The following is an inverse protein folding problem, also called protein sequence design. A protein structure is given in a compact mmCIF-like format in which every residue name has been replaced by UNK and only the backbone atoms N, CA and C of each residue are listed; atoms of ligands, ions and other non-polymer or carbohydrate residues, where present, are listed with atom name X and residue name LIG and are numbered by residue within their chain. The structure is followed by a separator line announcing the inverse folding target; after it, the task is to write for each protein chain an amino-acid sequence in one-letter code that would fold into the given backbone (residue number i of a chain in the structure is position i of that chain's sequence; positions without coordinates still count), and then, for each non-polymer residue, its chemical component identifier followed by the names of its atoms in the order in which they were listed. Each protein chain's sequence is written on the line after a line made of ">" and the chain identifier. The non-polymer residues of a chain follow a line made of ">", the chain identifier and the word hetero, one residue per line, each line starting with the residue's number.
data_IF_451901100232
#
_entry.id   IF_451901100232
#
_cell.length_a   1.000
_cell.length_b   1.000
_cell.length_c   1.000
_cell.angle_alpha   90.00
_cell.angle_beta   90.00
_cell.angle_gamma   90.00
#
_symmetry.space_group_name_H-M   'P 1'
#
loop_
_entity.id
_entity.type
_entity.pdbx_description
1 polymer ?
#
# COMPACT_ATOMS: atom_id res chain seq x y z
N UNK A 1 11.79 24.29 18.41
CA UNK A 1 12.24 23.97 16.89
C UNK A 1 10.62 23.61 16.47
N UNK A 2 9.93 23.89 17.08
CA UNK A 2 8.11 23.25 16.72
C UNK A 2 7.42 24.18 15.41
N UNK A 3 7.94 25.65 15.57
CA UNK A 3 7.19 26.17 14.35
C UNK A 3 7.36 26.39 12.94
N UNK A 4 8.77 26.04 12.75
CA UNK A 4 9.50 25.45 11.12
C UNK A 4 8.92 24.58 10.37
N UNK A 5 8.73 23.62 11.07
CA UNK A 5 7.99 22.05 10.26
C UNK A 5 6.85 22.79 10.62
N UNK A 6 5.50 23.45 11.27
CA UNK A 6 4.31 23.53 11.52
C UNK A 6 3.98 24.76 10.28
N UNK A 7 4.64 25.88 9.83
CA UNK A 7 4.73 26.89 8.85
C UNK A 7 5.59 26.48 7.56
N UNK A 8 6.12 24.90 7.59
CA UNK A 8 6.59 24.19 6.53
C UNK A 8 5.28 23.35 6.16
N UNK A 9 4.30 22.62 6.73
CA UNK A 9 3.08 22.32 6.82
C UNK A 9 2.00 23.16 5.94
N UNK A 10 1.90 23.77 6.62
CA UNK A 10 0.99 25.23 6.60
C UNK A 10 1.47 25.73 4.88
N UNK A 11 2.67 25.88 4.42
CA UNK A 11 2.63 26.34 3.38
C UNK A 11 2.76 25.17 1.66
N UNK A 12 3.23 24.05 2.11
CA UNK A 12 3.08 22.66 1.51
C UNK A 12 1.36 22.21 1.01
N UNK A 13 0.61 22.46 2.12
CA UNK A 13 -0.82 22.20 2.08
C UNK A 13 -1.75 22.93 1.03
N UNK A 14 -1.09 24.65 1.41
CA UNK A 14 -1.62 25.38 0.08
C UNK A 14 -1.04 26.09 -1.32
N UNK A 15 -0.18 25.43 -1.11
CA UNK A 15 0.94 25.44 -2.69
C UNK A 15 0.96 24.09 -3.53
N UNK A 16 1.26 22.92 -2.56
CA UNK A 16 1.36 21.70 -2.78
C UNK A 16 2.73 21.36 -3.96
N UNK A 17 4.04 22.64 -3.20
CA UNK A 17 5.29 22.63 -4.06
C UNK A 17 6.18 23.23 -3.47
N UNK A 18 7.30 22.34 -3.18
CA UNK A 18 8.33 22.23 -2.07
C UNK A 18 9.24 23.56 -2.53
N UNK A 19 9.58 23.78 -3.66
CA UNK A 19 10.06 25.28 -3.99
C UNK A 19 9.48 26.15 -3.58
N UNK A 20 8.03 26.86 -3.99
CA UNK A 20 7.35 28.22 -3.72
C UNK A 20 7.43 27.75 -2.07
N UNK A 21 7.15 27.06 -0.84
CA UNK A 21 7.46 26.46 -0.30
C UNK A 21 8.80 27.07 1.07
N UNK A 22 9.80 26.81 0.28
CA UNK A 22 11.22 27.45 0.41
C UNK A 22 11.85 28.69 0.56
N UNK A 23 10.77 28.99 -0.80
CA UNK A 23 11.25 30.62 -1.43
C UNK A 23 10.69 31.23 -0.19
N UNK A 24 9.13 31.07 -0.18
CA UNK A 24 8.39 32.00 1.08
C UNK A 24 8.82 32.04 2.94
N UNK A 25 9.46 30.43 2.99
CA UNK A 25 9.53 30.73 3.90
C UNK A 25 11.53 30.71 4.67
N UNK A 26 12.26 31.46 3.15
CA UNK A 26 13.77 31.80 3.25
C UNK A 26 14.30 30.50 3.54
N UNK A 27 13.68 29.16 3.55
CA UNK A 27 14.85 27.90 3.66
C UNK A 27 15.28 28.06 2.48
N UNK A 28 16.74 27.10 2.51
CA UNK A 28 17.94 26.91 1.32
C UNK A 28 18.00 25.54 1.49
N UNK A 29 17.60 24.89 2.55
CA UNK A 29 17.57 23.66 3.06
C UNK A 29 16.71 23.12 2.36
N UNK A 30 16.60 22.74 0.83
CA UNK A 30 14.92 21.81 0.43
C UNK A 30 14.91 20.64 0.30
N UNK A 31 15.90 19.25 0.57
CA UNK A 31 16.08 18.07 0.92
C UNK A 31 15.31 18.37 2.78
N UNK A 32 15.10 19.20 3.60
CA UNK A 32 14.39 19.22 4.95
C UNK A 32 12.76 19.39 4.44
N UNK A 33 12.33 20.40 3.22
CA UNK A 33 11.52 20.45 2.99
C UNK A 33 10.25 19.40 2.49
N UNK A 34 11.31 18.94 1.33
CA UNK A 34 11.03 17.47 0.50
C UNK A 34 10.79 16.91 1.78
N UNK A 35 11.88 16.31 2.92
CA UNK A 35 11.53 14.76 3.54
C UNK A 35 10.23 15.68 4.70
N UNK A 36 9.54 16.77 5.18
CA UNK A 36 8.01 17.22 5.59
C UNK A 36 7.42 16.33 4.48
N UNK A 37 7.29 17.25 3.46
CA UNK A 37 6.04 16.98 2.12
C UNK A 37 5.98 14.90 2.29
N UNK A 38 7.18 14.07 2.17
CA UNK A 38 7.23 12.62 2.34
C UNK A 38 6.61 12.29 3.42
N UNK A 39 6.83 13.13 4.70
CA UNK A 39 5.99 12.50 6.16
C UNK A 39 4.45 12.93 5.88
N UNK A 40 4.38 13.98 5.53
CA UNK A 40 3.29 14.67 5.47
C UNK A 40 2.45 13.38 4.09
N UNK A 41 2.82 13.02 3.39
CA UNK A 41 1.98 11.85 2.53
C UNK A 41 1.77 10.44 3.06
N UNK A 42 2.96 9.82 3.96
CA UNK A 42 2.55 9.15 4.68
C UNK A 42 1.57 9.15 5.79
N UNK A 43 1.43 10.48 6.72
CA UNK A 43 0.83 10.80 7.67
C UNK A 43 -0.56 11.10 6.86
N UNK A 44 -0.89 11.23 5.73
CA UNK A 44 -2.15 11.36 4.98
C UNK A 44 -3.31 10.17 5.10
N UNK A 45 -4.25 9.73 5.48
CA UNK A 45 -5.00 9.06 5.29
C UNK A 45 -5.65 8.39 3.45
N UNK A 46 -5.43 7.39 3.33
CA UNK A 46 -5.63 7.42 1.84
C UNK A 46 -7.29 7.53 1.86
N UNK A 47 -7.44 8.75 0.44
CA UNK A 47 -8.95 8.97 -0.36
C UNK A 47 -9.75 8.12 -0.15
N UNK A 48 -10.54 7.70 0.96
CA UNK A 48 -11.56 7.14 0.58
C UNK A 48 -12.78 6.76 -0.35
N UNK A 49 -12.52 8.22 -1.29
CA UNK A 49 -13.94 9.01 -2.02
C UNK A 49 -14.07 8.45 -2.74
N UNK A 50 -13.31 7.27 -3.11
CA UNK A 50 -13.61 6.04 -4.54
C UNK A 50 -13.81 4.38 -3.74
N UNK A 51 -13.81 4.51 -2.26
CA UNK A 51 -14.32 3.02 -2.09
C UNK A 51 -15.68 2.62 -1.95
N UNK A 52 -16.41 1.89 -2.42
CA UNK A 52 -17.81 1.30 -2.74
C UNK A 52 -17.82 0.25 -1.26
N UNK A 53 -16.55 0.14 -0.48
CA UNK A 53 -17.18 -1.11 0.57
C UNK A 53 -15.82 -0.82 1.49
N UNK A 54 -15.51 0.60 1.92
CA UNK A 54 -14.84 1.54 2.38
C UNK A 54 -13.08 0.69 2.45
N UNK A 55 -12.84 0.60 1.37
CA UNK A 55 -11.66 -0.24 1.15
C UNK A 55 -11.12 -1.80 1.68
N UNK A 56 -12.35 -3.06 1.93
CA UNK A 56 -12.43 -3.90 2.11
C UNK A 56 -13.15 -4.97 0.63
N UNK A 57 -13.97 -4.01 -0.24
CA UNK A 57 -14.30 -5.14 -0.87
C UNK A 57 -15.37 -5.49 -0.73
N UNK A 58 -15.88 -6.00 -2.14
CA UNK A 58 -17.81 -6.99 -1.55
C UNK A 58 -17.91 -7.52 -0.23
N UNK A 59 -18.93 -7.09 -0.03
CA UNK A 59 -19.22 -7.80 1.70
C UNK A 59 -19.20 -9.53 1.01
N UNK A 60 -19.67 -10.02 0.26
CA UNK A 60 -19.52 -11.63 0.01
C UNK A 60 -18.20 -12.22 -0.53
N UNK A 61 -17.09 -11.77 -0.34
CA UNK A 61 -16.09 -11.84 -0.42
C UNK A 61 -14.90 -11.83 0.45
N UNK A 62 -15.74 -11.04 1.45
CA UNK A 62 -14.84 -10.71 2.90
C UNK A 62 -13.99 -12.10 3.75
N UNK A 63 -14.84 -13.42 3.58
CA UNK A 63 -14.49 -14.37 4.04
C UNK A 63 -13.03 -14.63 3.82
N UNK A 64 -13.28 -14.54 2.48
CA UNK A 64 -12.01 -14.73 1.31
C UNK A 64 -10.69 -14.04 1.79
N UNK A 65 -10.72 -12.95 2.27
CA UNK A 65 -9.51 -11.58 2.46
C UNK A 65 -8.67 -11.81 3.04
N UNK A 66 -7.32 -12.06 2.38
CA UNK A 66 -6.49 -12.34 3.51
C UNK A 66 -5.28 -10.99 3.85
N UNK A 67 -5.60 -10.24 2.90
CA UNK A 67 -4.60 -8.71 3.23
C UNK A 67 -5.12 -8.31 1.73
N UNK A 68 -4.76 -6.75 2.66
CA UNK A 68 -5.12 -5.00 1.90
C UNK A 68 -4.05 -4.65 1.71
N UNK A 69 -3.57 -4.05 1.22
CA UNK A 69 -2.61 -2.69 0.55
C UNK A 69 -2.54 -1.40 -0.17
N UNK A 70 -2.36 -0.21 -0.45
CA UNK A 70 -2.76 0.44 -1.31
C UNK A 70 -2.40 0.19 -2.69
N UNK A 71 -2.98 0.68 -3.78
CA UNK A 71 -2.44 0.21 -4.93
C UNK A 71 -1.18 0.62 -5.82
N UNK A 72 -1.10 1.75 -4.77
CA UNK A 72 0.58 2.11 -5.25
C UNK A 72 1.70 1.78 -4.38
N UNK A 73 1.23 0.97 -3.34
CA UNK A 73 2.46 0.17 -2.85
C UNK A 73 2.56 -1.36 -3.27
N UNK A 74 3.79 -1.49 -3.54
CA UNK A 74 4.03 -3.29 -3.50
C UNK A 74 3.41 -4.14 -2.63
N UNK A 75 3.24 -5.54 -2.66
CA UNK A 75 3.18 -6.12 -1.69
C UNK A 75 3.98 -6.52 -0.88
N UNK A 76 3.77 -6.30 0.09
CA UNK A 76 4.34 -6.57 1.61
C UNK A 76 4.42 -8.40 1.49
N UNK A 77 5.67 -8.65 1.63
CA UNK A 77 5.55 -10.17 0.82
C UNK A 77 6.04 -10.79 2.47
N UNK A 78 6.34 -9.91 3.25
CA UNK A 78 6.80 -10.07 4.89
C UNK A 78 5.90 -10.74 5.77
N UNK A 79 4.48 -10.06 5.46
CA UNK A 79 3.11 -10.34 6.17
C UNK A 79 3.36 -11.70 6.43
N UNK A 80 2.61 -12.29 7.34
CA UNK A 80 2.21 -13.92 7.50
C UNK A 80 1.47 -14.35 6.93
N UNK A 81 0.23 -13.17 6.68
CA UNK A 81 -0.91 -13.61 5.93
C UNK A 81 -1.00 -13.83 4.58
N UNK A 82 -0.04 -12.92 4.11
CA UNK A 82 0.39 -12.94 2.71
C UNK A 82 1.33 -14.14 2.31
N UNK A 83 1.80 -14.71 3.43
CA UNK A 83 3.13 -15.87 3.23
C UNK A 83 2.27 -17.19 3.66
N UNK A 84 1.57 -17.27 4.36
CA UNK A 84 0.54 -18.27 4.30
C UNK A 84 -0.42 -18.79 2.75
N UNK A 85 -0.80 -17.36 2.97
CA UNK A 85 -1.45 -17.63 1.37
C UNK A 85 -0.61 -17.77 0.26
N UNK A 86 0.56 -17.41 0.00
CA UNK A 86 1.07 -18.14 -1.15
C UNK A 86 1.66 -19.94 -0.82
N UNK A 87 2.09 -20.07 0.24
CA UNK A 87 2.31 -21.29 0.34
C UNK A 87 1.04 -22.13 0.40
N UNK A 88 -0.34 -21.95 0.88
CA UNK A 88 -1.80 -22.51 -0.14
C UNK A 88 -1.39 -22.72 -1.74
N UNK A 89 -1.36 -21.09 -2.16
CA UNK A 89 -1.44 -21.54 -3.70
C UNK A 89 -0.42 -22.12 -4.15
N UNK A 90 0.47 -21.93 -3.71
CA UNK A 90 1.99 -23.03 -4.52
C UNK A 90 1.61 -24.74 -3.99
N UNK A 91 1.45 -24.60 -2.87
CA UNK A 91 0.34 -26.10 -2.32
C UNK A 91 -0.75 -26.52 -3.53
N UNK A 92 -1.62 -25.84 -3.97
CA UNK A 92 -2.07 -26.21 -5.11
C UNK A 92 -3.66 -26.54 -4.42
N UNK A 93 -3.73 -26.17 -3.43
CA UNK A 93 -4.47 -25.61 -2.46
C UNK A 93 -5.73 -25.21 -2.39
N UNK A 94 -5.76 -23.92 -2.73
CA UNK A 94 -6.41 -22.53 -3.12
C UNK A 94 -5.58 -21.78 -4.32
N UNK A 95 -6.97 -21.57 -4.46
CA UNK A 95 -6.87 -20.15 -5.71
C UNK A 95 -6.46 -18.49 -5.12
N UNK A 96 -5.08 -18.09 -5.51
CA UNK A 96 -5.25 -16.24 -5.63
C UNK A 96 -5.75 -15.59 -6.49
N UNK A 97 -6.48 -14.61 -5.83
CA UNK A 97 -7.14 -13.66 -6.96
C UNK A 97 -6.96 -12.14 -5.90
N UNK A 98 -6.65 -11.34 -6.99
CA UNK A 98 -6.73 -9.93 -6.38
C UNK A 98 -7.96 -8.97 -6.85
N UNK A 99 -8.51 -8.28 -6.25
CA UNK A 99 -9.71 -6.99 -6.27
C UNK A 99 -9.54 -5.79 -6.27
N UNK A 100 -10.05 -4.93 -6.73
CA UNK A 100 -9.92 -3.42 -5.74
C UNK A 100 -11.15 -2.93 -5.31
N UNK A 101 -10.69 -1.80 -4.31
CA UNK A 101 -11.69 -1.11 -3.67
C UNK A 101 -11.06 0.38 -3.38
N UNK A 102 -11.81 1.25 -4.60
CA UNK A 102 -10.79 2.62 -4.14
C UNK A 102 -9.41 2.42 -4.21
N UNK A 103 -8.35 3.35 -3.76
CA UNK A 103 -7.20 2.99 -3.31
C UNK A 103 -6.69 1.68 -2.80
N UNK A 104 -7.78 0.71 -2.37
CA UNK A 104 -6.66 -0.47 -1.83
C UNK A 104 -6.90 -1.71 -2.98
N UNK A 105 -5.81 -2.47 -2.86
CA UNK A 105 -5.90 -3.55 -3.60
C UNK A 105 -6.12 -4.34 -2.78
N UNK A 106 -6.94 -5.70 -3.05
CA UNK A 106 -7.39 -6.44 -1.96
C UNK A 106 -6.93 -8.15 -2.89
N UNK A 107 -6.34 -8.98 -1.68
CA UNK A 107 -6.00 -10.26 -1.61
C UNK A 107 -6.88 -11.05 -1.59
N UNK A 108 -7.56 -12.26 -2.04
CA UNK A 108 -8.26 -12.83 -1.99
C UNK A 108 -7.80 -14.44 -2.25
N UNK A 109 -8.07 -15.23 -1.14
CA UNK A 109 -7.70 -16.50 -1.35
C UNK A 109 -9.03 -17.50 -1.22
N UNK A 110 -9.59 -18.54 -2.39
CA UNK A 110 -10.42 -19.52 -2.25
C UNK A 110 -10.19 -20.36 -1.97
N UNK A 111 -10.39 -21.90 -1.62
CA UNK A 111 -10.26 -23.36 -1.44
C UNK A 111 -10.26 -23.81 -2.81
N UNK A 112 -9.62 -24.62 -3.64
CA UNK A 112 -9.81 -25.49 -4.41
C UNK A 112 -10.72 -26.73 -4.43
N UNK A 113 -11.45 -27.20 -5.24
CA UNK A 113 -12.21 -28.85 -4.69
C UNK A 113 -10.95 -29.68 -5.63
N UNK A 114 -9.97 -29.74 -6.22
CA UNK A 114 -8.87 -30.25 -6.95
C UNK A 114 -7.69 -29.94 -6.45
N UNK A 115 -6.92 -30.90 -5.96
CA UNK A 115 -5.18 -30.23 -5.19
C UNK A 115 -4.54 -30.47 -6.00
N UNK A 116 -3.90 -29.51 -6.85
CA UNK A 116 -2.87 -29.41 -8.14
C UNK A 116 -2.20 -28.34 -8.06
N UNK A 117 -0.44 -29.03 -7.14
CA UNK A 117 0.64 -28.48 -6.90
C UNK A 117 0.62 -27.42 -8.25
N UNK A 118 0.92 -26.19 -7.79
CA UNK A 118 1.78 -25.04 -8.42
C UNK A 118 3.41 -24.64 -8.92
N UNK A 119 3.64 -24.87 -9.58
CA UNK A 119 5.42 -24.06 -9.74
C UNK A 119 5.31 -23.24 -8.42
N UNK A 120 6.73 -23.25 -7.87
CA UNK A 120 7.08 -22.37 -7.41
C UNK A 120 7.35 -20.54 -7.68
N UNK A 121 6.27 -20.16 -7.78
CA UNK A 121 6.78 -19.01 -8.09
C UNK A 121 7.05 -17.89 -7.50
N UNK A 122 7.63 -18.15 -6.69
CA UNK A 122 7.59 -17.13 -4.86
C UNK A 122 8.85 -17.77 -4.76
N UNK A 123 9.60 -18.52 -5.06
CA UNK A 123 10.60 -19.42 -4.41
C UNK A 123 11.76 -19.00 -5.72
N UNK A 124 12.29 -17.75 -5.72
CA UNK A 124 13.57 -16.90 -6.54
C UNK A 124 14.60 -17.94 -6.10
N UNK A 125 14.98 -19.09 -6.65
CA UNK A 125 15.84 -19.68 -6.99
C UNK A 125 17.10 -18.99 -7.73
N UNK A 126 17.72 -18.14 -7.41
CA UNK A 126 18.79 -17.44 -8.38
C UNK A 126 20.12 -18.57 -8.45
N UNK A 127 19.37 -19.63 -9.54
CA UNK A 127 20.79 -20.27 -9.97
C UNK A 127 22.17 -19.69 -10.60
N UNK A 128 22.66 -19.27 -10.27
CA UNK A 128 24.15 -18.43 -10.77
C UNK A 128 25.04 -18.83 -11.38
#
# INVERSE_FOLDING_TARGET
>A
MDNLEKDVREQLSRHNSVFKTCNKLGITNVAYVADIQAKMEKETAPDLGGCEYDGYGRPELRDRLVARSLATEVWDNTRPEVADAREKYEAGTHDMATGRDGPYLLLYLTPRAVVQPRPGYFNLTTEG
#
